data_IF_467361975189
#
_entry.id   IF_467361975189
#
_cell.length_a   1.000
_cell.length_b   1.000
_cell.length_c   1.000
_cell.angle_alpha   90.00
_cell.angle_beta   90.00
_cell.angle_gamma   90.00
#
_symmetry.space_group_name_H-M   'P 1'
#
loop_
_entity.id
_entity.type
_entity.pdbx_description
1 polymer ?
#
# COMPACT_ATOMS: atom_id res chain seq x y z
N UNK A 1 59.67 14.48 57.11
CA UNK A 1 59.64 12.77 57.18
C UNK A 1 57.95 13.22 56.62
N UNK A 2 57.43 12.12 55.19
CA UNK A 2 56.38 12.09 55.00
C UNK A 2 55.88 12.83 53.39
N UNK A 3 56.72 12.15 52.07
CA UNK A 3 55.92 12.74 50.87
C UNK A 3 54.82 12.30 50.89
N UNK A 4 54.01 13.06 50.52
CA UNK A 4 52.75 12.15 49.60
C UNK A 4 52.33 12.81 47.86
N UNK A 5 52.00 11.51 47.15
CA UNK A 5 51.89 11.78 45.57
C UNK A 5 50.57 12.32 45.65
N UNK A 6 50.00 12.88 44.35
CA UNK A 6 48.68 13.31 43.61
C UNK A 6 48.40 14.21 43.19
N UNK A 7 47.90 14.66 42.00
CA UNK A 7 47.44 13.61 41.19
C UNK A 7 47.09 14.38 39.65
N UNK A 8 47.72 14.29 37.95
CA UNK A 8 47.16 15.02 37.01
C UNK A 8 45.61 15.01 37.08
N UNK A 9 44.86 16.47 37.12
CA UNK A 9 43.85 16.98 36.74
C UNK A 9 43.97 16.94 34.97
N UNK A 10 43.40 15.45 34.69
CA UNK A 10 42.85 15.43 32.83
C UNK A 10 41.68 16.30 32.87
N UNK A 11 41.63 17.22 32.07
CA UNK A 11 40.41 17.78 31.87
C UNK A 11 40.03 17.03 30.39
N UNK A 12 38.61 16.10 30.93
CA UNK A 12 38.41 15.75 29.70
C UNK A 12 37.20 16.65 28.59
N UNK A 13 36.84 16.00 27.78
CA UNK A 13 36.81 16.59 26.30
C UNK A 13 35.57 16.74 26.62
N UNK A 14 34.72 18.16 25.96
CA UNK A 14 33.42 18.60 25.79
C UNK A 14 32.00 18.14 25.05
N UNK A 15 31.70 17.60 25.91
CA UNK A 15 30.92 16.51 25.70
C UNK A 15 29.70 17.51 25.62
N UNK A 16 29.24 18.63 24.72
CA UNK A 16 28.35 19.12 24.26
C UNK A 16 27.55 18.98 22.50
N UNK A 17 28.56 18.51 22.07
CA UNK A 17 27.82 18.29 20.48
C UNK A 17 27.48 16.57 20.37
N UNK A 18 27.81 15.76 20.95
CA UNK A 18 27.44 14.22 20.99
C UNK A 18 25.87 14.46 21.43
N UNK A 19 25.22 15.25 22.40
CA UNK A 19 24.63 14.89 23.29
C UNK A 19 23.07 15.65 22.30
N UNK A 20 23.60 16.23 21.42
CA UNK A 20 22.61 17.15 20.61
C UNK A 20 22.75 16.37 19.86
N UNK A 21 23.82 15.56 18.58
CA UNK A 21 23.25 14.57 17.32
C UNK A 21 22.78 13.57 18.12
N UNK A 22 22.89 12.80 19.48
CA UNK A 22 21.54 11.79 19.94
C UNK A 22 20.32 12.60 19.86
N UNK A 23 19.70 13.58 20.55
CA UNK A 23 18.64 14.11 19.88
C UNK A 23 18.08 14.23 18.42
N UNK A 24 18.99 14.78 17.79
CA UNK A 24 18.17 14.21 15.92
C UNK A 24 18.24 13.00 15.64
N UNK A 25 19.03 12.42 16.20
CA UNK A 25 18.99 10.81 15.39
C UNK A 25 17.36 10.13 16.64
N UNK A 26 17.38 10.33 17.62
CA UNK A 26 16.20 9.69 18.37
C UNK A 26 14.85 10.48 17.71
N UNK A 27 14.95 11.78 17.42
CA UNK A 27 13.97 12.54 16.79
C UNK A 27 13.50 11.79 15.23
N UNK A 28 14.82 11.23 14.37
CA UNK A 28 14.40 11.02 12.86
C UNK A 28 14.15 9.22 13.22
N UNK A 29 15.12 8.61 14.49
CA UNK A 29 14.27 7.16 14.44
C UNK A 29 12.86 6.83 14.58
N UNK A 30 12.22 7.97 15.98
CA UNK A 30 11.02 7.93 16.26
C UNK A 30 9.69 8.30 14.88
N UNK A 31 10.23 9.82 13.83
CA UNK A 31 9.47 10.22 13.17
C UNK A 31 9.19 8.68 12.08
N UNK A 32 9.94 8.32 11.56
CA UNK A 32 9.88 7.05 10.77
C UNK A 32 8.85 6.29 11.25
N UNK A 33 8.65 6.09 12.35
CA UNK A 33 7.51 5.19 12.83
C UNK A 33 6.09 5.89 12.72
N UNK A 34 5.93 7.08 12.20
CA UNK A 34 4.75 7.29 11.95
C UNK A 34 4.18 7.62 10.65
N UNK A 35 4.71 7.13 9.52
CA UNK A 35 4.24 6.48 7.90
C UNK A 35 2.43 5.74 9.21
N UNK A 36 1.49 6.42 8.60
CA UNK A 36 0.75 5.73 8.91
C UNK A 36 0.69 4.75 8.19
N UNK A 37 1.01 3.38 8.75
CA UNK A 37 1.03 1.93 8.31
C UNK A 37 -0.51 2.21 7.25
N UNK A 38 -1.08 2.36 6.41
CA UNK A 38 -2.46 2.23 5.46
C UNK A 38 -2.90 1.09 5.66
N UNK A 39 -2.93 0.60 6.93
CA UNK A 39 -3.67 -0.69 7.17
C UNK A 39 -5.21 -0.81 7.13
N UNK A 40 -5.75 0.62 6.47
CA UNK A 40 -7.27 0.50 6.32
C UNK A 40 -7.98 0.83 5.36
N UNK A 41 -6.69 0.53 4.07
CA UNK A 41 -7.81 0.80 2.99
C UNK A 41 -7.30 -0.49 1.98
N UNK A 42 -8.68 -0.59 1.37
CA UNK A 42 -9.10 -1.57 0.00
C UNK A 42 -8.65 -0.32 -1.12
N UNK A 43 -7.64 -1.36 -1.77
CA UNK A 43 -6.90 -0.85 -2.93
C UNK A 43 -7.01 -1.72 -4.42
N UNK A 44 -6.94 -1.08 -5.10
CA UNK A 44 -7.40 -1.62 -6.84
C UNK A 44 -5.76 -1.17 -7.74
N UNK A 45 -5.36 -2.49 -8.09
CA UNK A 45 -4.20 -1.94 -8.71
C UNK A 45 -4.03 -2.49 -9.98
N UNK A 46 -3.59 -1.31 -11.37
CA UNK A 46 -3.51 -2.00 -12.60
C UNK A 46 -1.97 -2.07 -12.92
N UNK A 47 -1.68 -3.48 -12.94
CA UNK A 47 -0.94 -4.19 -14.14
C UNK A 47 -0.83 -4.80 -15.35
N UNK A 48 -1.81 -3.81 -15.92
CA UNK A 48 -1.77 -3.95 -17.22
C UNK A 48 -0.89 -2.80 -17.86
N UNK A 49 -1.29 -2.98 -19.43
CA UNK A 49 -0.30 -2.02 -19.82
C UNK A 49 -1.75 -1.09 -20.35
N UNK A 50 -2.82 -0.99 -20.36
CA UNK A 50 -4.31 0.02 -20.23
C UNK A 50 -4.44 0.33 -19.63
N UNK A 51 -5.28 1.60 -19.40
CA UNK A 51 -6.42 2.01 -18.23
C UNK A 51 -7.68 1.08 -18.00
N UNK A 52 -7.17 0.89 -16.62
CA UNK A 52 -8.96 0.03 -16.27
C UNK A 52 -9.80 0.67 -15.67
N UNK A 53 -11.21 0.52 -16.22
CA UNK A 53 -12.20 1.12 -15.09
C UNK A 53 -12.36 0.45 -13.71
N UNK A 54 -12.95 1.12 -12.58
CA UNK A 54 -13.20 -0.20 -11.24
C UNK A 54 -14.68 0.62 -11.11
N UNK A 55 -15.63 0.54 -11.15
CA UNK A 55 -16.44 0.82 -9.94
C UNK A 55 -16.56 0.01 -8.67
N UNK A 56 -16.80 0.58 -7.53
CA UNK A 56 -17.19 -0.46 -6.19
C UNK A 56 -18.43 0.75 -5.41
N UNK A 57 -18.86 -0.78 -4.34
CA UNK A 57 -19.67 -0.15 -3.92
C UNK A 57 -19.38 -0.21 -2.17
N UNK A 58 -19.63 0.23 -1.27
CA UNK A 58 -19.61 -0.04 0.22
C UNK A 58 -20.51 0.01 0.97
N UNK A 59 -21.69 0.08 0.20
CA UNK A 59 -23.02 -0.05 0.74
C UNK A 59 -23.48 1.55 0.58
N UNK A 60 -24.85 2.13 1.49
CA UNK A 60 -25.76 3.47 1.40
C UNK A 60 -24.84 4.16 1.32
N UNK A 61 -24.89 5.61 0.09
CA UNK A 61 -24.14 6.93 -0.24
C UNK A 61 -22.58 6.13 -0.45
N UNK A 62 -22.14 5.10 -0.60
CA UNK A 62 -20.45 4.37 -0.75
C UNK A 62 -20.52 4.49 -2.26
N UNK A 63 -20.28 4.77 -2.90
CA UNK A 63 -19.55 4.30 -4.45
C UNK A 63 -18.36 5.26 -5.18
N UNK A 64 -17.98 4.67 -5.67
CA UNK A 64 -16.67 5.12 -6.66
C UNK A 64 -16.55 4.63 -7.73
N UNK A 65 -15.85 5.06 -8.70
CA UNK A 65 -15.60 5.39 -9.92
C UNK A 65 -14.63 5.78 -10.31
N UNK A 66 -13.28 4.98 -10.47
CA UNK A 66 -12.53 5.11 -10.93
C UNK A 66 -11.56 4.44 -12.12
N UNK A 67 -10.83 5.20 -13.09
CA UNK A 67 -10.21 4.78 -14.25
C UNK A 67 -9.09 5.20 -13.70
N UNK A 68 -8.05 3.86 -13.80
CA UNK A 68 -6.95 3.59 -13.45
C UNK A 68 -5.83 3.39 -14.24
N UNK A 69 -5.18 4.34 -14.37
CA UNK A 69 -3.74 4.19 -15.49
C UNK A 69 -2.83 3.36 -15.31
N UNK A 70 -2.26 2.36 -16.80
CA UNK A 70 -0.88 1.61 -16.32
C UNK A 70 -0.02 1.94 -15.32
N UNK A 71 0.15 0.78 -14.42
CA UNK A 71 1.27 0.79 -13.52
C UNK A 71 0.85 1.56 -11.92
N UNK A 72 -1.04 2.00 -11.73
CA UNK A 72 -1.64 2.86 -10.96
C UNK A 72 -2.04 2.17 -10.15
N UNK A 73 -2.90 3.18 -8.97
CA UNK A 73 -3.97 2.20 -8.54
C UNK A 73 -4.58 3.62 -7.73
N UNK A 74 -5.69 3.17 -7.09
CA UNK A 74 -6.82 3.52 -6.22
C UNK A 74 -7.20 3.33 -5.10
N UNK A 75 -7.00 3.60 -3.73
CA UNK A 75 -7.47 3.08 -2.74
C UNK A 75 -8.67 3.42 -1.58
N UNK A 76 -9.37 3.29 -1.32
CA UNK A 76 -10.74 4.03 -0.44
C UNK A 76 -9.95 3.44 1.40
N UNK A 77 -10.29 4.40 2.16
CA UNK A 77 -10.48 3.89 3.77
C UNK A 77 -11.66 2.91 4.09
N UNK A 78 -11.30 1.70 4.40
CA UNK A 78 -11.97 1.20 5.95
C UNK A 78 -13.02 0.55 5.77
N UNK A 79 -13.76 0.26 5.08
CA UNK A 79 -15.12 -0.69 5.39
C UNK A 79 -15.08 -2.27 4.40
N UNK A 80 -14.14 -2.09 3.21
CA UNK A 80 -14.32 -3.53 2.87
C UNK A 80 -15.78 -2.83 1.55
N UNK A 81 -16.11 -4.17 0.45
CA UNK A 81 -17.07 -3.99 -0.08
C UNK A 81 -17.36 -4.56 -1.18
N UNK A 82 -17.85 -4.01 -2.18
CA UNK A 82 -18.08 -4.62 -3.30
C UNK A 82 -17.76 -3.88 -4.64
N UNK A 83 -16.58 -4.47 -5.01
CA UNK A 83 -16.21 -4.39 -6.73
C UNK A 83 -17.26 -5.04 -7.52
N UNK A 84 -18.55 -3.94 -8.30
CA UNK A 84 -19.40 -3.72 -9.02
C UNK A 84 -18.89 -4.28 -10.17
N UNK A 85 -18.12 -3.27 -10.55
CA UNK A 85 -17.33 -3.79 -12.14
C UNK A 85 -15.98 -3.48 -12.02
N UNK A 86 -15.00 -4.59 -13.39
CA UNK A 86 -13.92 -4.28 -13.22
C UNK A 86 -13.70 -4.61 -14.79
N UNK A 87 -13.22 -3.06 -15.64
CA UNK A 87 -13.37 -3.68 -16.92
C UNK A 87 -11.89 -2.76 -17.47
N UNK A 88 -11.70 -2.96 -18.80
CA UNK A 88 -10.52 -2.26 -19.49
C UNK A 88 -10.94 -0.62 -19.87
N UNK A 89 -12.73 -0.80 -20.46
CA UNK A 89 -13.23 0.61 -20.39
C UNK A 89 -14.77 1.11 -19.51
N UNK A 90 -14.72 2.27 -19.41
CA UNK A 90 -15.90 2.63 -18.69
C UNK A 90 -17.22 2.09 -19.34
N UNK A 91 -17.33 1.97 -20.87
CA UNK A 91 -18.38 1.66 -21.55
C UNK A 91 -18.21 0.18 -22.10
N UNK A 92 -16.96 -0.83 -21.30
CA UNK A 92 -16.81 -2.07 -22.06
C UNK A 92 -17.55 -2.83 -21.40
N UNK A 93 -17.46 -4.12 -21.60
CA UNK A 93 -18.33 -4.96 -21.19
C UNK A 93 -18.05 -5.04 -19.85
N UNK A 94 -18.76 -5.72 -18.58
CA UNK A 94 -18.70 -5.74 -17.39
C UNK A 94 -18.38 -6.96 -16.57
N UNK A 95 -16.43 -6.74 -16.87
CA UNK A 95 -16.29 -8.20 -17.69
C UNK A 95 -15.69 -8.95 -15.50
N UNK A 96 -15.40 -8.44 -14.92
CA UNK A 96 -15.58 -8.62 -13.34
C UNK A 96 -16.47 -8.69 -12.86
N UNK A 97 -17.91 -8.66 -11.62
CA UNK A 97 -18.90 -7.98 -11.35
C UNK A 97 -18.73 -9.32 -10.53
N UNK A 98 -19.25 -8.04 -9.01
CA UNK A 98 -19.53 -8.73 -7.46
C UNK A 98 -18.91 -9.41 -6.79
N UNK A 99 -17.45 -8.74 -6.95
CA UNK A 99 -16.19 -9.29 -6.05
C UNK A 99 -16.32 -8.22 -4.86
N UNK A 100 -16.24 -9.63 -3.69
CA UNK A 100 -16.31 -8.71 -2.51
C UNK A 100 -14.81 -8.69 -1.66
N UNK A 101 -14.65 -7.39 -1.72
CA UNK A 101 -12.98 -6.83 -0.59
C UNK A 101 -13.20 -6.70 0.70
N UNK A 102 -12.35 -7.47 0.96
CA UNK A 102 -11.99 -7.48 2.28
C UNK A 102 -11.64 -5.85 2.96
N UNK A 103 -12.01 -5.38 4.34
CA UNK A 103 -11.61 -4.24 4.59
C UNK A 103 -10.10 -3.28 4.41
N UNK A 104 -9.16 -4.83 4.32
CA UNK A 104 -7.54 -4.41 4.39
C UNK A 104 -7.51 -5.36 3.35
N UNK A 105 -8.13 -5.83 2.10
CA UNK A 105 -8.09 -6.30 1.10
C UNK A 105 -7.52 -5.49 -0.12
N UNK A 106 -7.27 -5.91 -1.47
CA UNK A 106 -7.36 -5.55 -2.32
C UNK A 106 -7.20 -6.43 -3.28
N UNK A 107 -7.52 -5.59 -4.81
CA UNK A 107 -7.46 -6.18 -5.94
C UNK A 107 -6.46 -5.93 -6.80
N UNK A 108 -5.41 -6.84 -7.18
CA UNK A 108 -4.41 -6.60 -8.81
C UNK A 108 -5.30 -7.46 -10.20
N UNK A 109 -5.25 -6.20 -11.01
CA UNK A 109 -5.61 -6.50 -12.35
C UNK A 109 -4.30 -6.74 -13.10
N UNK A 110 -4.25 -8.06 -13.50
CA UNK A 110 -2.92 -8.23 -14.93
C UNK A 110 -3.51 -8.61 -16.04
N UNK A 111 -2.65 -8.12 -16.91
CA UNK A 111 -3.04 -8.67 -18.64
C UNK A 111 -2.12 -10.00 -18.95
N UNK A 112 -2.99 -11.29 -19.00
CA UNK A 112 -1.58 -12.37 -19.47
C UNK A 112 -2.27 -12.28 -21.01
N UNK A 113 -0.93 -12.08 -21.90
CA UNK A 113 -0.68 -12.39 -23.39
C UNK A 113 0.49 -13.35 -23.25
N UNK A 114 -0.12 -15.05 -23.80
CA UNK A 114 0.94 -15.60 -23.94
C UNK A 114 0.28 -17.07 -24.71
N UNK A 115 0.75 -17.83 -25.79
CA UNK A 115 -0.07 -18.95 -26.44
C UNK A 115 -1.55 -18.59 -27.26
N UNK A 116 -1.86 -17.77 -27.76
CA UNK A 116 -2.89 -17.43 -27.80
C UNK A 116 -4.00 -17.01 -27.10
N UNK A 117 -3.76 -17.01 -25.53
CA UNK A 117 -4.82 -16.33 -24.63
C UNK A 117 -4.20 -14.87 -24.40
N UNK A 118 -5.14 -14.28 -24.37
CA UNK A 118 -5.50 -12.97 -24.25
C UNK A 118 -6.60 -12.60 -23.03
N UNK A 119 -5.97 -12.51 -21.74
CA UNK A 119 -7.20 -12.45 -21.22
C UNK A 119 -6.72 -11.44 -20.01
N UNK A 120 -7.46 -10.29 -19.28
CA UNK A 120 -7.57 -9.79 -18.29
C UNK A 120 -7.73 -10.85 -16.78
N UNK A 121 -6.72 -10.69 -15.64
CA UNK A 121 -7.08 -11.64 -14.78
C UNK A 121 -7.05 -10.38 -13.66
N UNK A 122 -7.95 -10.61 -12.96
CA UNK A 122 -8.55 -10.20 -11.59
C UNK A 122 -8.15 -11.34 -10.61
N UNK A 123 -7.10 -10.76 -9.71
CA UNK A 123 -6.87 -11.45 -8.07
C UNK A 123 -7.37 -10.58 -7.17
N UNK A 124 -8.22 -10.96 -6.29
CA UNK A 124 -9.00 -10.24 -5.17
C UNK A 124 -7.96 -11.10 -3.88
N UNK A 125 -7.29 -10.23 -3.24
CA UNK A 125 -6.19 -10.59 -2.24
C UNK A 125 -6.90 -9.87 -0.56
N UNK A 126 -6.45 -10.82 0.36
CA UNK A 126 -6.53 -10.44 1.73
C UNK A 126 -6.37 -10.26 1.92
N UNK A 127 -6.07 -9.37 3.40
CA UNK A 127 -4.82 -8.89 4.05
C UNK A 127 -3.47 -9.76 4.28
N UNK A 128 -3.52 -10.68 4.09
CA UNK A 128 -2.42 -11.67 4.38
C UNK A 128 -1.83 -11.65 3.11
N UNK A 129 -2.43 -11.33 1.88
CA UNK A 129 -2.23 -11.37 0.37
C UNK A 129 -2.49 -13.04 -0.10
N UNK A 130 -3.13 -13.20 0.18
CA UNK A 130 -3.71 -14.71 -0.44
C UNK A 130 -5.34 -14.43 -1.13
N UNK A 131 -4.62 -15.01 -2.21
CA UNK A 131 -5.72 -15.20 -3.20
C UNK A 131 -7.29 -15.74 -2.78
N UNK A 132 -8.45 -14.68 -2.37
CA UNK A 132 -9.66 -15.24 -1.63
C UNK A 132 -10.68 -15.28 -3.20
N UNK A 133 -10.20 -14.87 -4.60
CA UNK A 133 -11.28 -14.98 -5.50
C UNK A 133 -10.32 -14.92 -6.47
N UNK A 134 -10.76 -15.16 -7.79
CA UNK A 134 -10.20 -14.51 -9.06
C UNK A 134 -10.50 -15.27 -10.41
N UNK A 135 -11.31 -13.81 -10.84
CA UNK A 135 -12.28 -13.73 -12.13
C UNK A 135 -10.94 -13.55 -13.20
N UNK A 136 -11.52 -13.88 -14.67
CA UNK A 136 -11.36 -13.72 -15.78
C UNK A 136 -11.72 -13.06 -16.88
N UNK A 137 -11.56 -11.92 -17.99
CA UNK A 137 -11.97 -11.80 -18.94
C UNK A 137 -11.58 -11.66 -19.95
N UNK A 138 -12.02 -11.76 -21.60
CA UNK A 138 -11.33 -11.34 -22.86
C UNK A 138 -11.16 -9.99 -22.41
N UNK A 139 -9.35 -9.89 -23.05
CA UNK A 139 -8.56 -8.81 -22.85
C UNK A 139 -9.21 -7.78 -24.44
#
# INVERSE_FOLDING_TARGET
MKGTLLNPVCRGPRNKGVMLMAFIAMALITGTLMFPKNTEACCFYNHTETKIHVTFSCGVFCWNDWDIEPGDHACRPGKGGNATSISKSKHGYHACNYIWVKKHGWIEVHHVSAQGINKGVVENKDENGNTIETCTFDW
#
